data_IF_071145515750
#
_entry.id   IF_071145515750
#
_cell.length_a   1.000
_cell.length_b   1.000
_cell.length_c   1.000
_cell.angle_alpha   90.00
_cell.angle_beta   90.00
_cell.angle_gamma   90.00
#
_symmetry.space_group_name_H-M   'P 1'
#
loop_
_entity.id
_entity.type
_entity.pdbx_description
1 polymer ?
#
# COMPACT_ATOMS: atom_id res chain seq x y z
N UNK A 1 -1.12 -17.95 -5.40
CA UNK A 1 -1.30 -16.81 -6.00
C UNK A 1 0.26 -16.33 -6.19
N UNK A 2 0.57 -15.31 -7.34
CA UNK A 2 1.49 -15.23 -7.93
C UNK A 2 1.75 -13.65 -6.93
N UNK A 3 3.25 -13.51 -7.11
CA UNK A 3 3.24 -11.84 -6.83
C UNK A 3 2.46 -10.94 -7.96
N UNK A 4 2.80 -11.10 -8.97
CA UNK A 4 2.06 -10.28 -9.96
C UNK A 4 0.58 -10.38 -9.73
N UNK A 5 -0.24 -11.27 -9.40
CA UNK A 5 -1.54 -11.55 -9.70
C UNK A 5 -1.88 -10.41 -8.03
N UNK A 6 -1.33 -10.60 -7.30
CA UNK A 6 -1.63 -9.99 -6.07
C UNK A 6 -1.20 -8.48 -6.44
N UNK A 7 -0.03 -7.68 -7.08
CA UNK A 7 -0.29 -6.35 -7.67
C UNK A 7 -1.43 -6.03 -8.66
N UNK A 8 -2.13 -7.05 -9.44
CA UNK A 8 -3.21 -6.73 -9.96
C UNK A 8 -4.53 -6.89 -9.30
N UNK A 9 -4.78 -7.48 -8.36
CA UNK A 9 -5.64 -7.45 -7.25
C UNK A 9 -5.67 -6.08 -6.84
N UNK A 10 -4.47 -5.72 -6.37
CA UNK A 10 -4.57 -4.28 -5.60
C UNK A 10 -4.24 -3.12 -6.39
N UNK A 11 -4.07 -3.31 -7.73
CA UNK A 11 -4.20 -2.08 -8.61
C UNK A 11 -6.08 -2.12 -9.24
N UNK A 12 -6.41 -3.22 -9.64
CA UNK A 12 -8.21 -3.26 -9.46
C UNK A 12 -8.66 -3.22 -8.24
N UNK A 13 -8.64 -3.03 -6.84
CA UNK A 13 -9.57 -2.73 -6.34
C UNK A 13 -9.15 -0.94 -6.06
N UNK A 14 -7.53 -0.66 -5.70
CA UNK A 14 -7.51 1.21 -5.90
C UNK A 14 -8.21 1.81 -7.72
N UNK A 15 -8.51 0.62 -8.55
CA UNK A 15 -9.00 1.40 -10.05
C UNK A 15 -10.60 1.29 -9.36
N UNK A 16 -11.22 0.37 -8.96
CA UNK A 16 -12.76 0.12 -8.64
C UNK A 16 -13.06 0.97 -7.91
N UNK A 17 -12.39 1.25 -6.25
CA UNK A 17 -13.16 2.34 -5.65
C UNK A 17 -12.82 3.39 -5.80
N UNK A 18 -11.46 3.97 -6.40
CA UNK A 18 -10.76 5.43 -6.46
C UNK A 18 -10.32 5.83 -5.43
N UNK A 19 -10.44 4.62 -4.48
CA UNK A 19 -9.38 4.97 -3.11
C UNK A 19 -8.40 4.49 -2.92
N UNK A 20 -7.35 5.04 -2.43
CA UNK A 20 -5.54 4.13 -1.99
C UNK A 20 -6.04 2.91 -1.61
N UNK A 21 -5.29 2.23 -2.12
CA UNK A 21 -4.82 0.65 -1.86
C UNK A 21 -3.33 0.77 -2.62
N UNK A 22 -2.15 0.46 -1.65
CA UNK A 22 -1.02 0.24 -2.78
C UNK A 22 -0.01 -0.74 -1.84
N UNK A 23 0.84 -1.43 -2.17
CA UNK A 23 2.11 -2.56 -1.46
C UNK A 23 3.19 -1.44 -0.95
N UNK A 24 2.74 -1.28 0.28
CA UNK A 24 4.17 -0.31 0.24
C UNK A 24 5.49 -0.98 1.54
N UNK A 25 5.47 -2.16 1.41
CA UNK A 25 6.69 -2.85 2.17
C UNK A 25 6.69 -4.28 1.16
N UNK A 26 8.04 -4.17 0.67
CA UNK A 26 8.31 -5.29 -0.05
C UNK A 26 9.37 -6.42 1.17
N UNK A 27 8.66 -6.74 2.34
CA UNK A 27 9.68 -7.50 2.97
C UNK A 27 10.44 -9.04 2.42
N UNK A 28 9.59 -10.05 2.21
CA UNK A 28 9.77 -11.56 1.46
C UNK A 28 9.15 -11.95 0.62
N UNK A 29 10.42 -11.86 -0.78
CA UNK A 29 9.69 -12.04 -2.35
C UNK A 29 8.18 -13.30 -1.91
N UNK A 30 7.36 -13.20 -2.80
CA UNK A 30 6.54 -14.00 -2.62
C UNK A 30 5.58 -14.70 -0.97
N UNK A 31 5.93 -14.10 -0.05
CA UNK A 31 5.34 -14.60 1.64
C UNK A 31 5.42 -13.67 1.97
N UNK A 32 6.18 -12.43 1.84
CA UNK A 32 5.46 -11.02 2.60
C UNK A 32 5.61 -9.69 2.12
N UNK A 33 3.95 -9.28 2.09
CA UNK A 33 3.96 -8.05 1.98
C UNK A 33 2.87 -6.85 2.80
N UNK A 34 3.30 -5.97 2.75
CA UNK A 34 2.36 -4.71 3.49
C UNK A 34 1.68 -3.92 2.57
N UNK A 35 0.58 -3.89 2.83
CA UNK A 35 -0.51 -2.85 1.71
C UNK A 35 -1.17 -2.11 2.76
N UNK A 36 -1.13 -0.66 2.32
CA UNK A 36 -2.23 0.05 3.09
C UNK A 36 -3.25 0.80 1.80
N UNK A 37 -3.69 1.53 2.61
CA UNK A 37 -4.98 1.71 1.93
C UNK A 37 -6.08 2.45 2.65
N UNK A 38 -7.47 2.71 2.13
CA UNK A 38 -8.74 2.98 2.87
C UNK A 38 -9.05 1.31 3.24
N UNK A 39 -9.59 2.34 4.25
CA UNK A 39 -10.15 0.82 5.36
C UNK A 39 -11.44 -0.22 4.60
N UNK A 40 -11.97 0.41 3.56
CA UNK A 40 -12.79 -0.44 2.89
C UNK A 40 -12.17 -0.69 1.95
N UNK A 41 -11.19 -0.29 0.89
CA UNK A 41 -9.91 -1.24 0.17
C UNK A 41 -9.56 -2.36 1.04
N UNK A 42 -8.80 -2.27 1.81
CA UNK A 42 -8.03 -3.19 2.55
C UNK A 42 -8.85 -4.46 3.24
N UNK A 43 -9.92 -4.42 3.45
CA UNK A 43 -11.07 -4.72 3.92
C UNK A 43 -11.39 -5.92 2.64
N UNK A 44 -11.87 -4.94 1.62
CA UNK A 44 -12.23 -5.96 0.08
C UNK A 44 -10.75 -6.63 -0.26
N UNK A 45 -9.58 -6.30 0.02
CA UNK A 45 -8.79 -7.18 -0.38
C UNK A 45 -8.57 -8.60 0.50
N UNK A 46 -8.98 -8.29 1.70
CA UNK A 46 -8.77 -9.67 2.32
C UNK A 46 -9.79 -10.41 2.23
N UNK A 47 -11.72 -10.02 1.73
CA UNK A 47 -12.47 -10.63 1.22
C UNK A 47 -12.27 -11.40 -0.13
N UNK A 48 -11.51 -10.51 -0.48
CA UNK A 48 -10.74 -11.11 -2.50
C UNK A 48 -9.96 -12.23 -1.83
N UNK A 49 -9.04 -11.93 -1.46
CA UNK A 49 -8.00 -13.31 -1.29
C UNK A 49 -8.38 -14.43 -0.70
N UNK A 50 -9.60 -14.18 -0.14
CA UNK A 50 -10.29 -15.34 0.45
C UNK A 50 -11.09 -16.11 -0.62
N UNK A 51 -11.47 -15.28 -1.34
CA UNK A 51 -12.69 -16.00 -2.64
C UNK A 51 -11.75 -16.53 -3.64
N UNK A 52 -10.22 -15.86 -3.69
CA UNK A 52 -9.09 -16.21 -4.40
C UNK A 52 -8.40 -17.89 -4.03
N UNK A 53 -8.27 -18.24 -3.13
CA UNK A 53 -8.49 -19.52 -2.61
C UNK A 53 -9.21 -20.48 -3.02
N UNK A 54 -10.24 -20.04 -3.33
CA UNK A 54 -11.33 -21.15 -3.86
C UNK A 54 -11.31 -21.11 -5.38
N UNK A 55 -11.18 -20.61 -6.24
CA UNK A 55 -10.86 -20.65 -7.31
C UNK A 55 -10.02 -21.38 -8.08
N UNK A 56 -10.37 -22.30 -9.40
CA UNK A 56 -9.12 -22.91 -10.25
C UNK A 56 -8.98 -22.18 -11.30
N UNK A 57 -9.12 -21.22 -11.72
CA UNK A 57 -8.92 -20.08 -12.78
C UNK A 57 -8.81 -19.02 -12.17
N UNK A 58 -7.70 -18.30 -13.13
CA UNK A 58 -7.17 -17.12 -12.78
C UNK A 58 -7.57 -16.20 -14.12
N UNK A 59 -8.31 -16.31 -14.99
CA UNK A 59 -8.93 -15.56 -16.17
C UNK A 59 -8.40 -14.05 -15.38
N UNK A 60 -8.73 -12.92 -16.22
CA UNK A 60 -8.99 -11.47 -15.51
C UNK A 60 -10.22 -11.00 -15.38
N UNK A 61 -11.09 -11.86 -16.18
CA UNK A 61 -12.79 -11.51 -15.95
C UNK A 61 -13.04 -12.21 -14.70
N UNK A 62 -12.53 -13.47 -14.08
CA UNK A 62 -12.64 -13.84 -12.63
C UNK A 62 -12.22 -12.75 -11.47
N UNK A 63 -10.95 -12.60 -11.82
CA UNK A 63 -10.62 -11.28 -10.88
C UNK A 63 -10.81 -9.87 -10.64
N UNK A 64 -11.38 -9.78 -12.02
CA UNK A 64 -12.40 -8.24 -12.04
C UNK A 64 -14.12 -8.60 -10.83
N UNK A 65 -14.71 -9.89 -11.54
CA UNK A 65 -15.66 -10.41 -10.60
C UNK A 65 -15.68 -10.07 -9.18
N UNK A 66 -14.61 -10.71 -8.65
CA UNK A 66 -14.07 -10.80 -7.44
C UNK A 66 -13.85 -9.94 -6.62
N UNK A 67 -13.26 -8.98 -7.52
CA UNK A 67 -13.00 -7.52 -6.82
C UNK A 67 -14.28 -6.63 -7.07
N UNK A 68 -15.04 -6.41 -7.67
CA UNK A 68 -16.87 -5.84 -7.27
C UNK A 68 -17.43 -6.63 -5.96
N UNK A 69 -17.57 -7.90 -6.67
CA UNK A 69 -18.32 -8.40 -5.11
C UNK A 69 -17.65 -8.59 -3.95
N UNK A 70 -16.12 -7.92 -3.95
CA UNK A 70 -15.69 -7.84 -2.62
C UNK A 70 -15.72 -6.89 -2.38
N UNK A 71 -15.77 -5.67 -3.13
CA UNK A 71 -15.93 -4.47 -2.50
C UNK A 71 -17.29 -3.74 -2.02
N UNK A 72 -18.00 -4.36 -2.82
CA UNK A 72 -19.49 -4.55 -2.55
C UNK A 72 -19.82 -4.94 -1.07
N UNK A 73 -19.48 -6.50 -0.45
CA UNK A 73 -19.28 -6.75 0.66
C UNK A 73 -18.70 -5.73 1.82
N UNK A 74 -17.57 -5.40 1.66
CA UNK A 74 -16.72 -4.30 2.10
C UNK A 74 -17.48 -2.87 2.52
N UNK A 75 -17.91 -2.36 1.33
CA UNK A 75 -18.66 -1.33 1.78
C UNK A 75 -20.24 -1.73 2.50
N UNK A 76 -20.62 -2.56 2.56
CA UNK A 76 -21.89 -2.98 2.93
C UNK A 76 -21.95 -3.11 4.67
N UNK A 77 -20.60 -3.75 4.43
CA UNK A 77 -20.26 -3.74 6.56
C UNK A 77 -19.70 -2.66 6.57
N UNK A 78 -19.32 -1.31 5.99
CA UNK A 78 -18.68 -0.34 6.94
C UNK A 78 -20.22 0.35 6.82
N UNK A 79 -21.12 0.34 6.12
CA UNK A 79 -22.26 0.84 6.22
C UNK A 79 -23.09 -0.04 7.41
N UNK A 80 -23.15 -1.12 7.81
CA UNK A 80 -23.91 -1.57 8.84
C UNK A 80 -23.09 -1.29 10.10
N UNK A 81 -21.13 -1.03 9.85
CA UNK A 81 -21.00 -0.38 10.98
C UNK A 81 -21.10 1.04 11.93
N UNK A 82 -21.50 1.86 10.76
CA UNK A 82 -21.78 3.36 10.71
C UNK A 82 -23.24 3.43 11.03
N UNK A 83 -24.38 2.95 10.58
CA UNK A 83 -25.64 2.72 10.90
C UNK A 83 -25.78 2.42 12.74
N UNK A 84 -25.15 0.94 13.07
CA UNK A 84 -25.53 0.67 14.28
C UNK A 84 -24.27 1.01 15.42
N UNK A 85 -23.50 2.34 14.95
CA UNK A 85 -22.60 3.26 15.78
C UNK A 85 -21.31 2.62 16.43
N UNK A 86 -21.36 1.40 15.55
CA UNK A 86 -19.72 1.02 15.77
C UNK A 86 -18.78 1.05 15.10
N UNK A 87 -16.84 1.27 15.56
CA UNK A 87 -15.68 1.46 14.84
C UNK A 87 -16.13 0.54 13.76
N UNK A 88 -16.17 0.55 12.47
CA UNK A 88 -15.22 -0.07 11.61
C UNK A 88 -13.68 -1.24 11.82
N UNK A 89 -13.73 -2.10 12.05
CA UNK A 89 -12.24 -2.47 12.28
C UNK A 89 -11.89 -3.51 11.53
N UNK A 90 -10.97 -3.73 10.91
CA UNK A 90 -10.19 -4.85 10.07
C UNK A 90 -9.89 -6.25 11.39
N UNK A 91 -10.51 -7.10 10.69
CA UNK A 91 -10.18 -8.46 11.32
C UNK A 91 -9.00 -9.29 10.48
N UNK A 92 -8.41 -9.79 10.90
CA UNK A 92 -7.29 -10.81 10.74
C UNK A 92 -8.38 -12.08 9.22
N UNK A 93 -7.56 -12.38 8.49
CA UNK A 93 -8.54 -12.66 6.97
C UNK A 93 -7.94 -14.06 6.80
N UNK A 94 -7.62 -14.73 5.76
CA UNK A 94 -7.26 -15.99 5.27
C UNK A 94 -5.79 -15.91 5.17
N UNK A 95 -5.60 -14.82 4.16
CA UNK A 95 -4.34 -14.08 3.91
C UNK A 95 -3.96 -12.58 4.26
N UNK A 96 -4.52 -12.30 5.50
CA UNK A 96 -4.54 -10.89 5.54
C UNK A 96 -3.77 -10.83 7.10
N UNK A 97 -3.41 -10.10 7.50
CA UNK A 97 -3.22 -9.89 9.00
C UNK A 97 -2.72 -7.93 9.24
N UNK A 98 -4.33 -7.55 9.69
CA UNK A 98 -3.85 -5.96 10.12
C UNK A 98 -3.09 -5.60 11.17
N UNK A 99 -2.34 -4.88 11.11
CA UNK A 99 -1.14 -3.72 11.55
C UNK A 99 -1.72 -3.20 12.66
N UNK A 100 -2.13 -3.43 13.93
CA UNK A 100 -2.50 -2.60 14.96
C UNK A 100 -2.39 -1.46 15.30
N UNK A 101 -2.71 -0.39 15.45
CA UNK A 101 -2.33 0.91 16.27
C UNK A 101 -1.23 1.44 14.84
N UNK A 102 -1.73 1.36 13.64
CA UNK A 102 -1.13 1.74 12.17
C UNK A 102 -1.73 2.90 11.76
N UNK A 103 -2.35 3.90 11.95
CA UNK A 103 -3.54 4.70 10.99
C UNK A 103 -3.17 5.18 10.36
N UNK A 104 -2.11 5.51 9.92
CA UNK A 104 -1.33 6.32 8.32
C UNK A 104 -0.70 5.40 7.24
N UNK A 105 -1.07 5.56 6.08
CA UNK A 105 -0.68 4.71 4.77
C UNK A 105 1.01 5.34 4.74
N UNK A 106 1.70 4.91 5.89
CA UNK A 106 3.30 5.03 5.62
C UNK A 106 3.89 4.35 4.52
N UNK A 107 5.07 5.17 3.23
CA UNK A 107 5.52 4.84 2.38
C UNK A 107 4.46 4.73 0.97
N UNK A 108 3.12 5.13 1.31
CA UNK A 108 2.03 5.07 -0.11
C UNK A 108 2.00 6.69 -0.27
N UNK A 109 1.67 6.62 -1.57
CA UNK A 109 1.44 8.09 -2.24
C UNK A 109 0.61 9.03 -1.41
N UNK A 110 -0.05 8.76 -0.42
CA UNK A 110 -0.81 9.80 0.31
C UNK A 110 0.10 11.03 0.93
N UNK A 111 1.39 10.50 1.52
CA UNK A 111 2.29 11.03 2.38
C UNK A 111 3.09 12.06 1.27
N UNK A 112 3.39 11.96 -0.22
CA UNK A 112 4.32 12.46 -1.08
C UNK A 112 4.27 13.87 -0.83
N UNK A 113 2.96 14.38 -0.58
CA UNK A 113 2.55 15.98 -0.72
C UNK A 113 3.12 16.74 1.05
N UNK A 114 3.46 15.71 1.89
CA UNK A 114 4.17 16.14 3.34
C UNK A 114 5.78 16.52 3.01
N UNK A 115 6.16 15.79 1.93
CA UNK A 115 7.59 15.52 1.77
C UNK A 115 8.43 16.87 2.12
N UNK A 116 7.92 17.58 0.63
CA UNK A 116 8.77 18.98 0.93
C UNK A 116 9.10 19.71 2.07
N UNK A 117 8.07 19.95 3.15
CA UNK A 117 7.81 20.52 4.70
C UNK A 117 8.83 19.46 5.01
N UNK A 118 8.78 18.42 5.12
CA UNK A 118 9.60 17.30 6.26
C UNK A 118 10.96 17.63 5.94
N UNK A 119 11.70 17.48 4.32
CA UNK A 119 13.36 17.86 3.72
C UNK A 119 13.43 19.17 4.31
N UNK A 120 12.61 20.14 4.44
CA UNK A 120 13.29 21.46 4.66
C UNK A 120 13.34 21.48 6.80
N UNK A 121 12.51 20.81 7.21
CA UNK A 121 12.94 20.22 8.79
C UNK A 121 14.05 19.69 8.86
N UNK A 122 14.26 18.78 7.77
CA UNK A 122 15.88 17.94 8.20
C UNK A 122 16.84 19.05 7.98
N UNK A 123 16.82 19.76 6.87
CA UNK A 123 17.98 21.12 6.83
C UNK A 123 18.13 21.59 8.19
N UNK A 124 17.41 21.64 8.94
CA UNK A 124 17.48 22.71 10.12
C UNK A 124 18.10 21.99 11.09
N UNK A 125 17.91 20.63 10.92
CA UNK A 125 19.12 19.60 12.04
C UNK A 125 20.18 19.42 11.72
N UNK A 126 21.00 20.28 12.64
CA UNK A 126 22.67 20.20 12.82
C UNK A 126 23.02 19.10 12.41
N UNK A 127 22.52 17.76 12.41
CA UNK A 127 23.33 16.39 12.26
C UNK A 127 23.51 16.41 10.81
N UNK A 128 22.94 16.87 9.38
CA UNK A 128 23.65 16.52 8.52
C UNK A 128 25.17 17.65 8.23
N UNK A 129 25.41 18.90 9.12
CA UNK A 129 25.90 19.97 7.85
C UNK A 129 27.38 18.81 8.60
N UNK A 130 27.58 18.66 9.97
CA UNK A 130 29.00 18.35 10.75
C UNK A 130 29.36 16.73 10.98
N UNK A 131 28.26 15.62 10.74
CA UNK A 131 28.58 14.41 10.89
C UNK A 131 28.63 13.49 9.60
N UNK A 132 27.76 14.51 8.02
CA UNK A 132 27.48 13.50 7.29
C UNK A 132 28.65 13.75 5.83
N UNK A 133 29.16 15.37 5.99
CA UNK A 133 29.95 15.77 4.51
C UNK A 133 30.94 14.61 4.32
N UNK A 134 31.84 13.82 5.16
CA UNK A 134 33.23 13.20 5.05
C UNK A 134 32.88 11.95 5.10
N UNK A 135 31.87 11.37 5.11
CA UNK A 135 31.22 9.99 5.26
C UNK A 135 31.42 8.83 4.09
N UNK A 136 31.69 7.86 3.98
CA UNK A 136 32.48 7.22 2.09
C UNK A 136 30.53 7.20 1.83
N UNK A 137 29.80 6.42 2.88
CA UNK A 137 28.21 6.08 2.26
C UNK A 137 27.61 7.65 1.47
N UNK A 138 28.20 8.68 1.84
CA UNK A 138 27.63 9.08 0.84
C UNK A 138 27.97 9.95 -0.63
N UNK A 139 29.21 8.95 -0.97
CA UNK A 139 29.18 9.21 -2.45
C UNK A 139 28.67 8.33 -3.25
N UNK A 140 28.31 6.94 -2.34
CA UNK A 140 27.51 5.86 -3.19
C UNK A 140 26.18 6.20 -3.22
N UNK A 141 25.45 6.52 -1.77
CA UNK A 141 24.10 7.22 -2.03
C UNK A 141 24.00 8.21 -2.96
N UNK A 142 24.93 9.46 -3.12
CA UNK A 142 24.62 10.23 -4.02
C UNK A 142 24.37 10.00 -5.73
N UNK A 143 25.14 8.30 -6.29
CA UNK A 143 25.38 7.77 -7.78
C UNK A 143 23.90 7.24 -7.26
N UNK A 144 23.56 6.37 -6.45
CA UNK A 144 22.06 6.19 -6.02
C UNK A 144 21.22 6.44 -6.25
N UNK A 145 21.06 7.84 -5.39
CA UNK A 145 20.00 8.66 -5.77
C UNK A 145 19.99 9.74 -7.20
N UNK A 146 21.07 9.65 -8.10
CA UNK A 146 20.85 9.86 -9.13
C UNK A 146 20.10 8.93 -10.18
N UNK A 147 20.73 7.43 -9.72
CA UNK A 147 19.72 6.30 -10.65
C UNK A 147 18.21 6.03 -9.93
N UNK A 148 18.29 6.71 -8.62
CA UNK A 148 16.61 6.57 -8.37
C UNK A 148 15.69 7.88 -8.87
N UNK A 149 16.39 9.12 -9.09
CA UNK A 149 15.50 10.31 -9.61
C UNK A 149 15.56 10.00 -11.10
N UNK A 150 16.58 8.93 -12.06
CA UNK A 150 16.44 8.79 -13.32
C UNK A 150 15.12 7.97 -13.46
N UNK A 151 14.65 6.89 -12.31
CA UNK A 151 14.07 6.30 -12.26
C UNK A 151 12.58 6.76 -12.29
N UNK A 152 12.20 7.62 -11.30
CA UNK A 152 11.09 8.27 -10.84
C UNK A 152 10.88 9.31 -11.99
N UNK A 153 12.02 9.74 -12.53
CA UNK A 153 11.49 11.33 -14.09
C UNK A 153 11.08 9.66 -15.01
N UNK A 154 11.37 8.83 -15.47
CA UNK A 154 11.03 7.71 -16.64
C UNK A 154 9.45 7.73 -16.13
N UNK A 155 9.28 7.93 -15.08
CA UNK A 155 7.36 7.10 -14.63
C UNK A 155 6.75 8.05 -14.59
N UNK A 156 7.01 9.55 -15.26
CA UNK A 156 5.75 10.34 -15.34
C UNK A 156 5.54 10.83 -13.95
N UNK A 157 5.58 11.03 -12.79
CA UNK A 157 5.36 11.15 -11.96
C UNK A 157 5.89 12.28 -11.28
#
# INVERSE_FOLDING_TARGET
MTEELLYTIVQGIEAASGKLLQVVNFNVQQYQYVVAGDSVNLETLSLGLAAFKTLKSTESEDVDKIIMYSLEQARARKEECEQRGRPFMLTRGLATIPLPGIDMPFHSRELLSGVPSFRELLRTVHIVKKYIANQPVFGKAKEKYQEAKAIIKSKGK
#
